data_IF_815562132117
#
_entry.id   IF_815562132117
#
_cell.length_a   1.000
_cell.length_b   1.000
_cell.length_c   1.000
_cell.angle_alpha   90.00
_cell.angle_beta   90.00
_cell.angle_gamma   90.00
#
_symmetry.space_group_name_H-M   'P 1'
#
loop_
_entity.id
_entity.type
_entity.pdbx_description
1 polymer ?
#
# COMPACT_ATOMS: atom_id res chain seq x y z
N UNK A 1 4.15 -8.41 -53.34
CA UNK A 1 5.20 -8.53 -52.74
C UNK A 1 4.44 -7.59 -51.64
N UNK A 2 4.15 -8.09 -50.31
CA UNK A 2 5.29 -8.05 -49.20
C UNK A 2 4.27 -8.74 -48.64
N UNK A 3 5.48 -10.28 -48.47
CA UNK A 3 5.44 -11.16 -47.90
C UNK A 3 6.23 -11.07 -46.25
N UNK A 4 5.15 -11.09 -45.44
CA UNK A 4 5.68 -11.19 -43.75
C UNK A 4 5.87 -12.68 -43.66
N UNK A 5 7.12 -12.97 -43.88
CA UNK A 5 7.89 -14.41 -42.91
C UNK A 5 8.38 -14.34 -41.73
N UNK A 6 7.35 -14.60 -40.48
CA UNK A 6 7.65 -14.83 -39.26
C UNK A 6 8.82 -16.09 -39.03
N UNK A 7 10.29 -15.96 -38.61
CA UNK A 7 10.84 -16.83 -38.30
C UNK A 7 9.93 -17.86 -37.20
N UNK A 8 10.08 -19.05 -37.54
CA UNK A 8 9.95 -20.42 -36.78
C UNK A 8 10.99 -20.66 -35.98
N UNK A 9 10.47 -19.88 -34.55
CA UNK A 9 11.34 -19.90 -33.49
C UNK A 9 10.51 -20.29 -32.25
N UNK A 10 10.93 -21.90 -32.06
CA UNK A 10 10.51 -22.54 -31.11
C UNK A 10 10.17 -21.76 -29.38
N UNK A 11 8.69 -21.59 -29.26
CA UNK A 11 7.98 -20.92 -28.29
C UNK A 11 7.00 -22.56 -28.13
N UNK A 12 7.66 -23.77 -27.41
CA UNK A 12 7.19 -24.47 -26.75
C UNK A 12 7.07 -23.51 -25.45
N UNK A 13 5.95 -23.13 -25.10
CA UNK A 13 5.32 -23.22 -23.69
C UNK A 13 3.87 -22.75 -23.81
N UNK A 14 3.00 -23.55 -23.74
CA UNK A 14 2.27 -23.04 -23.28
C UNK A 14 1.59 -22.74 -21.66
N UNK A 15 1.99 -21.23 -22.06
CA UNK A 15 1.13 -20.16 -20.74
C UNK A 15 -0.09 -20.45 -20.77
N UNK A 16 -0.61 -21.22 -19.96
CA UNK A 16 -2.02 -20.97 -19.62
C UNK A 16 -2.04 -20.12 -18.59
N UNK A 17 -2.67 -18.56 -18.31
CA UNK A 17 -2.58 -17.58 -17.39
C UNK A 17 -4.08 -18.68 -17.09
N UNK A 18 -3.48 -18.76 -15.84
CA UNK A 18 -4.63 -18.89 -14.78
C UNK A 18 -4.69 -17.59 -14.07
N UNK A 19 -5.72 -17.05 -14.35
CA UNK A 19 -5.82 -15.60 -12.97
C UNK A 19 -7.22 -16.35 -12.00
N UNK A 20 -6.13 -16.78 -11.11
CA UNK A 20 -7.14 -17.77 -9.87
C UNK A 20 -7.52 -16.46 -8.76
N UNK A 21 -8.96 -16.00 -9.35
CA UNK A 21 -9.80 -15.11 -8.56
C UNK A 21 -10.32 -15.91 -7.56
N UNK A 22 -9.66 -16.70 -6.47
CA UNK A 22 -10.15 -17.47 -5.64
C UNK A 22 -10.16 -16.27 -4.50
N UNK A 23 -11.36 -15.58 -3.93
CA UNK A 23 -11.67 -14.67 -3.08
C UNK A 23 -10.79 -15.32 -1.50
N UNK A 24 -10.46 -16.05 -1.41
CA UNK A 24 -9.62 -16.63 -0.41
C UNK A 24 -8.54 -16.89 -0.29
N UNK A 25 -8.00 -16.37 -1.30
CA UNK A 25 -6.16 -16.58 -1.35
C UNK A 25 -5.66 -15.08 -1.34
N UNK A 26 -6.81 -14.58 -1.93
CA UNK A 26 -6.86 -12.72 -1.66
C UNK A 26 -6.32 -12.38 -0.74
N UNK A 27 -4.97 -12.47 -0.18
CA UNK A 27 -4.38 -12.11 1.25
C UNK A 27 -5.22 -10.36 1.38
N UNK A 28 -5.48 -9.86 2.45
CA UNK A 28 -6.64 -8.43 2.92
C UNK A 28 -5.56 -7.78 2.44
N UNK A 29 -5.74 -7.06 1.63
CA UNK A 29 -4.77 -5.86 1.13
C UNK A 29 -5.10 -4.84 2.18
N UNK A 30 -4.40 -4.89 3.37
CA UNK A 30 -4.23 -3.87 4.32
C UNK A 30 -3.92 -2.63 3.88
N UNK A 31 -4.91 -1.47 3.42
CA UNK A 31 -4.63 -0.72 2.16
C UNK A 31 -5.33 0.57 3.28
N UNK A 32 -4.32 0.55 4.13
CA UNK A 32 -4.49 2.69 4.88
C UNK A 32 -3.36 3.18 4.83
N UNK A 33 -3.75 4.47 4.97
CA UNK A 33 -2.65 5.73 4.74
C UNK A 33 -2.94 6.50 5.97
N UNK A 34 -1.81 6.69 7.21
CA UNK A 34 -1.33 7.08 8.48
C UNK A 34 -0.77 8.37 7.47
N UNK A 35 -1.76 9.87 8.53
CA UNK A 35 -0.47 11.02 7.88
C UNK A 35 -0.22 11.60 9.07
N UNK A 36 0.80 11.77 9.76
CA UNK A 36 1.13 12.24 11.14
C UNK A 36 1.78 13.77 10.98
N UNK A 37 1.11 14.93 11.68
CA UNK A 37 1.64 15.90 11.84
C UNK A 37 1.85 16.74 12.83
N UNK A 38 2.46 18.14 12.85
CA UNK A 38 2.63 18.66 14.17
C UNK A 38 0.99 19.02 15.01
N UNK A 39 -0.22 19.29 13.77
CA UNK A 39 -1.36 19.64 14.26
C UNK A 39 -2.72 18.80 14.18
N UNK A 40 -2.09 17.99 13.16
CA UNK A 40 -3.38 16.72 13.12
C UNK A 40 -2.68 15.07 12.98
N UNK A 41 -3.29 14.36 13.03
CA UNK A 41 -3.31 12.82 12.53
C UNK A 41 -4.31 12.46 11.70
N UNK A 42 -3.99 12.06 10.39
CA UNK A 42 -5.00 10.89 9.33
C UNK A 42 -4.66 10.01 9.88
N UNK A 43 -6.49 9.11 9.33
CA UNK A 43 -6.17 8.15 8.88
C UNK A 43 -7.08 8.02 7.58
N UNK A 44 -6.56 7.76 6.62
CA UNK A 44 -7.19 7.28 5.25
C UNK A 44 -6.98 6.09 4.85
N UNK A 45 -8.75 5.25 5.08
CA UNK A 45 -9.41 4.06 4.51
C UNK A 45 -9.74 4.34 3.09
N UNK A 46 -9.39 3.09 1.99
CA UNK A 46 -10.08 3.53 0.43
C UNK A 46 -11.04 4.51 0.70
N UNK A 47 -12.02 4.39 1.11
CA UNK A 47 -12.86 5.24 1.17
C UNK A 47 -13.30 6.68 1.95
N UNK A 48 -12.95 6.44 2.75
CA UNK A 48 -13.02 7.21 4.35
C UNK A 48 -11.68 7.41 5.01
N UNK A 49 -12.08 9.34 5.49
CA UNK A 49 -11.41 9.68 5.93
C UNK A 49 -11.50 10.02 7.47
N UNK A 50 -10.80 9.44 8.28
CA UNK A 50 -11.05 10.07 9.80
C UNK A 50 -9.62 11.14 10.38
N UNK A 51 -10.12 12.30 10.56
CA UNK A 51 -9.05 13.09 11.41
C UNK A 51 -8.90 13.53 12.68
N UNK A 52 -7.79 13.90 13.51
CA UNK A 52 -7.95 13.63 14.36
C UNK A 52 -7.26 15.18 15.12
N UNK A 53 -7.65 16.39 15.16
CA UNK A 53 -6.63 17.40 15.84
C UNK A 53 -5.74 17.08 16.90
N UNK A 54 -4.59 17.36 17.03
CA UNK A 54 -3.92 16.83 18.14
C UNK A 54 -2.83 18.30 18.40
N UNK A 55 -2.05 18.32 19.54
CA UNK A 55 -1.53 19.26 19.70
C UNK A 55 -0.12 19.34 20.86
N UNK A 56 0.34 17.52 20.33
CA UNK A 56 1.88 17.28 21.12
C UNK A 56 2.90 18.15 21.41
N UNK A 57 3.42 18.01 22.51
CA UNK A 57 5.01 18.43 22.42
C UNK A 57 5.66 17.89 21.78
N UNK A 58 7.40 18.08 21.29
CA UNK A 58 8.19 17.79 20.91
C UNK A 58 8.54 16.41 20.74
N UNK A 59 8.78 15.76 22.09
CA UNK A 59 9.20 14.93 23.23
C UNK A 59 7.89 13.81 22.60
N UNK A 60 6.59 14.50 22.48
CA UNK A 60 5.15 13.76 22.47
C UNK A 60 5.37 13.09 20.94
N UNK A 61 5.08 14.21 20.11
CA UNK A 61 5.55 13.82 18.51
C UNK A 61 6.45 13.11 18.18
N UNK A 62 7.97 13.07 18.55
CA UNK A 62 9.14 12.11 18.30
C UNK A 62 8.81 10.62 18.82
N UNK A 63 7.85 10.90 20.13
CA UNK A 63 7.23 8.86 20.51
C UNK A 63 6.63 8.73 18.92
N UNK A 64 5.42 9.62 19.05
CA UNK A 64 4.28 9.28 17.76
C UNK A 64 5.28 8.70 16.79
N UNK A 65 6.20 9.30 16.37
CA UNK A 65 6.81 8.87 14.85
C UNK A 65 7.38 7.38 14.81
N UNK A 66 7.83 7.06 16.13
CA UNK A 66 8.49 5.37 16.66
C UNK A 66 7.39 4.46 17.04
N UNK A 67 6.34 4.94 17.58
CA UNK A 67 5.26 4.01 18.19
C UNK A 67 3.98 3.94 17.11
N UNK A 68 4.05 4.50 16.00
CA UNK A 68 2.91 4.26 15.15
C UNK A 68 3.07 3.29 14.00
N UNK A 69 4.37 3.18 13.62
CA UNK A 69 4.37 2.00 12.41
C UNK A 69 4.58 0.61 13.58
N UNK A 70 5.23 0.72 14.94
CA UNK A 70 4.61 -0.61 15.96
C UNK A 70 3.64 -0.84 16.44
N UNK A 71 2.84 -0.07 16.96
CA UNK A 71 1.08 -0.22 16.53
C UNK A 71 0.22 -1.11 15.93
N UNK A 72 0.56 -0.08 14.65
CA UNK A 72 0.48 -0.81 13.08
C UNK A 72 1.29 -2.56 12.69
N UNK A 73 2.29 -3.09 13.21
CA UNK A 73 3.03 -4.27 13.17
C UNK A 73 3.83 -3.94 11.60
N UNK A 74 4.27 -2.81 11.41
CA UNK A 74 4.25 -2.41 9.78
C UNK A 74 3.66 -2.47 8.91
N UNK A 75 2.03 -2.47 9.06
CA UNK A 75 1.31 -2.37 8.38
C UNK A 75 1.12 -0.83 7.52
N UNK A 76 0.31 -0.78 6.55
CA UNK A 76 0.07 0.34 6.03
C UNK A 76 0.98 1.65 5.63
N UNK A 77 0.60 2.53 5.45
CA UNK A 77 1.86 3.44 4.92
C UNK A 77 1.92 4.47 5.61
N UNK A 78 2.99 4.91 6.52
CA UNK A 78 3.05 5.95 7.35
C UNK A 78 3.86 7.37 6.47
N UNK A 79 3.17 8.81 6.61
CA UNK A 79 3.32 9.78 6.27
C UNK A 79 3.47 10.51 7.35
N UNK A 80 4.62 11.34 7.48
CA UNK A 80 5.16 12.16 8.47
C UNK A 80 4.89 13.66 7.64
N UNK A 81 4.16 14.82 8.17
CA UNK A 81 3.95 15.98 7.69
C UNK A 81 4.58 17.01 8.89
N UNK A 82 6.34 17.70 8.67
CA UNK A 82 6.83 18.37 9.61
C UNK A 82 6.41 19.36 8.98
#
# INVERSE_FOLDING_TARGET
MLQRSYPENNFENDYIYYETHDENFAGELIDYEMVLSKSYFELNLQNEKIEVIINPTEEEYSKLKEILPILTNNSGKLIIKD
#
